data_IF_388483132599
#
_entry.id   IF_388483132599
#
_cell.length_a   1.000
_cell.length_b   1.000
_cell.length_c   1.000
_cell.angle_alpha   90.00
_cell.angle_beta   90.00
_cell.angle_gamma   90.00
#
_symmetry.space_group_name_H-M   'P 1'
#
loop_
_entity.id
_entity.type
_entity.pdbx_description
1 polymer ?
#
# COMPACT_ATOMS: atom_id res chain seq x y z
N UNK A 1 12.07 -0.38 4.62
CA UNK A 1 10.74 0.82 4.96
C UNK A 1 9.61 -0.34 5.16
N UNK A 2 8.79 0.02 6.54
CA UNK A 2 7.53 -0.83 6.62
C UNK A 2 6.14 0.34 6.70
N UNK A 3 5.27 -0.57 6.34
CA UNK A 3 3.77 0.37 6.07
C UNK A 3 3.45 0.78 7.32
N UNK A 4 4.09 0.31 8.43
CA UNK A 4 3.61 0.77 10.11
C UNK A 4 4.07 2.14 10.34
N UNK A 5 5.27 2.16 9.69
CA UNK A 5 6.24 3.32 10.04
C UNK A 5 5.91 4.68 9.36
N UNK A 6 5.09 4.34 8.17
CA UNK A 6 4.70 5.02 7.33
C UNK A 6 3.21 5.78 8.26
N UNK A 7 2.63 4.46 8.64
CA UNK A 7 1.22 5.47 9.43
C UNK A 7 2.02 5.83 10.67
N UNK A 8 2.32 5.37 11.20
CA UNK A 8 3.04 6.19 12.35
C UNK A 8 3.39 7.30 12.47
N UNK A 9 4.03 7.96 11.43
CA UNK A 9 4.91 9.04 11.14
C UNK A 9 3.56 9.64 10.32
N UNK A 10 2.91 9.53 9.85
CA UNK A 10 1.43 10.26 9.33
C UNK A 10 0.86 10.81 10.50
N UNK A 11 0.45 9.64 11.69
CA UNK A 11 0.06 9.88 12.94
C UNK A 11 0.53 10.80 13.44
N UNK A 12 1.70 10.83 13.95
CA UNK A 12 2.83 11.56 14.93
C UNK A 12 2.47 13.30 14.17
N UNK A 13 2.55 13.49 12.70
CA UNK A 13 2.52 14.84 12.15
C UNK A 13 1.09 15.32 12.09
N UNK A 14 0.07 14.69 11.48
CA UNK A 14 -1.40 14.56 11.54
C UNK A 14 -2.15 14.48 13.06
N UNK A 15 -1.43 14.10 13.62
CA UNK A 15 -1.99 13.36 15.11
C UNK A 15 -4.31 12.80 14.45
N UNK A 16 -3.70 12.02 13.37
CA UNK A 16 -4.81 11.11 12.52
C UNK A 16 -4.22 9.81 12.05
N UNK A 17 -5.20 9.11 12.13
CA UNK A 17 -4.89 7.85 11.37
C UNK A 17 -5.20 8.19 10.17
N UNK A 18 -4.52 7.28 8.80
CA UNK A 18 -4.66 7.38 7.73
C UNK A 18 -5.55 6.48 7.44
N UNK A 19 -6.68 7.06 6.40
CA UNK A 19 -8.00 6.13 6.25
C UNK A 19 -7.85 5.31 5.37
N UNK A 20 -6.62 5.26 4.44
CA UNK A 20 -6.39 4.32 3.06
C UNK A 20 -4.89 5.01 2.78
N UNK A 21 -4.21 3.85 2.41
CA UNK A 21 -2.74 4.09 1.42
C UNK A 21 -2.75 5.53 0.86
N UNK A 22 -3.95 5.76 0.01
CA UNK A 22 -4.01 7.46 -0.65
C UNK A 22 -4.03 8.36 0.40
N UNK A 23 -4.23 8.51 1.38
CA UNK A 23 -4.35 9.35 2.74
C UNK A 23 -2.78 9.87 2.42
N UNK A 24 -1.52 8.69 2.80
CA UNK A 24 -0.60 8.53 3.22
C UNK A 24 0.00 8.85 1.62
N UNK A 25 0.00 8.80 1.04
CA UNK A 25 -0.03 9.34 -0.64
C UNK A 25 0.19 10.34 -0.81
N UNK A 26 -0.94 11.61 -0.44
CA UNK A 26 -1.07 12.61 -0.55
C UNK A 26 0.01 13.16 0.51
N UNK A 27 -0.27 13.12 1.22
CA UNK A 27 0.80 13.76 2.89
C UNK A 27 2.14 13.43 1.82
N UNK A 28 2.85 12.67 1.20
CA UNK A 28 4.15 12.30 0.93
C UNK A 28 4.18 13.29 -0.25
N UNK A 29 3.16 13.39 -0.88
CA UNK A 29 3.09 13.86 -2.44
C UNK A 29 3.07 14.89 -1.85
N UNK A 30 2.37 15.87 -1.38
CA UNK A 30 2.34 17.05 -0.66
C UNK A 30 4.18 17.56 -0.07
N UNK A 31 4.91 16.66 0.63
CA UNK A 31 6.00 17.33 1.15
C UNK A 31 6.86 17.06 -0.23
N UNK A 32 7.04 16.21 -1.24
CA UNK A 32 7.55 16.44 -2.66
C UNK A 32 7.39 17.59 -2.97
N UNK A 33 6.10 18.13 -3.23
CA UNK A 33 5.85 19.65 -3.88
C UNK A 33 6.49 20.60 -3.07
N UNK A 34 6.36 20.45 -1.49
CA UNK A 34 7.23 21.70 -0.91
C UNK A 34 8.82 21.42 -0.75
N UNK A 35 8.91 20.37 -1.44
CA UNK A 35 10.95 19.95 -1.07
C UNK A 35 11.58 19.58 0.24
N UNK A 36 10.15 19.04 0.97
CA UNK A 36 10.56 18.44 2.65
C UNK A 36 11.54 17.13 1.69
N UNK A 37 10.99 16.41 0.73
CA UNK A 37 11.52 15.45 0.16
C UNK A 37 11.81 14.90 -0.75
N UNK A 38 13.14 14.85 -1.53
CA UNK A 38 13.51 14.30 -2.74
C UNK A 38 12.50 13.27 -3.45
N UNK A 39 12.65 13.66 -5.21
CA UNK A 39 11.68 12.79 -5.86
C UNK A 39 12.03 11.14 -5.75
N UNK A 40 13.42 11.00 -5.15
CA UNK A 40 13.86 9.56 -5.20
C UNK A 40 13.05 8.84 -4.07
N UNK A 41 13.14 9.56 -2.74
CA UNK A 41 12.32 9.24 -1.95
C UNK A 41 10.83 9.40 -1.69
N UNK A 42 10.21 10.15 -2.78
CA UNK A 42 8.89 10.18 -3.42
C UNK A 42 8.82 8.85 -3.83
N UNK A 43 9.85 7.98 -4.96
CA UNK A 43 9.17 6.56 -5.89
C UNK A 43 9.64 5.72 -5.21
N UNK A 44 10.35 5.79 -4.05
CA UNK A 44 10.09 4.66 -2.96
C UNK A 44 9.18 4.23 -2.03
N UNK A 45 8.66 5.33 -1.77
CA UNK A 45 7.29 5.26 -1.09
C UNK A 45 6.35 5.37 -1.58
N UNK A 46 5.93 5.67 -2.87
CA UNK A 46 4.84 5.64 -4.48
C UNK A 46 5.13 3.81 -4.76
N UNK A 47 6.56 3.66 -4.71
CA UNK A 47 6.33 1.91 -5.01
C UNK A 47 5.94 1.10 -3.87
N UNK A 48 6.39 1.47 -2.34
CA UNK A 48 6.11 0.59 -1.14
C UNK A 48 4.65 0.28 -1.60
N UNK A 49 3.78 1.68 -1.29
CA UNK A 49 2.72 2.33 -1.10
C UNK A 49 1.76 1.30 -2.08
N UNK A 50 2.16 1.25 -3.60
CA UNK A 50 1.56 0.44 -4.63
C UNK A 50 1.50 -0.88 -4.64
N UNK A 51 2.96 -1.52 -4.35
CA UNK A 51 3.11 -2.81 -3.81
C UNK A 51 2.33 -3.33 -2.48
N UNK A 52 2.18 -2.55 -1.59
CA UNK A 52 1.23 -2.68 -0.45
C UNK A 52 -0.18 -3.10 -1.03
N UNK A 53 -0.26 -1.83 -1.37
CA UNK A 53 -1.90 -1.66 -1.69
C UNK A 53 -2.52 -2.79 -3.24
N UNK A 54 -1.41 -3.51 -3.86
CA UNK A 54 -1.56 -4.28 -4.75
C UNK A 54 -1.75 -5.41 -4.57
N UNK A 55 -1.27 -5.94 -3.00
CA UNK A 55 -1.00 -7.08 -2.48
C UNK A 55 -2.65 -7.09 -1.96
N UNK A 56 -2.81 -6.57 -1.23
CA UNK A 56 -4.60 -5.68 -0.64
C UNK A 56 -5.89 -5.99 -1.64
N UNK A 57 -5.24 -5.39 -2.99
CA UNK A 57 -6.24 -5.13 -4.02
C UNK A 57 -6.16 -6.71 -4.90
N UNK A 58 -4.56 -7.25 -5.03
CA UNK A 58 -4.53 -8.85 -5.73
C UNK A 58 -5.40 -9.76 -4.79
N UNK A 59 -5.11 -9.87 -3.36
CA UNK A 59 -5.87 -10.41 -2.43
C UNK A 59 -7.53 -10.78 -2.33
N UNK A 60 -8.06 -9.27 -2.88
CA UNK A 60 -9.54 -9.42 -3.28
C UNK A 60 -10.13 -9.66 -4.36
N UNK A 61 -8.92 -10.17 -5.62
CA UNK A 61 -9.07 -10.65 -7.17
C UNK A 61 -8.67 -12.17 -7.41
N UNK A 62 -8.67 -13.15 -6.20
CA UNK A 62 -8.09 -14.48 -6.11
C UNK A 62 -9.34 -15.35 -5.46
N UNK A 63 -10.54 -14.97 -5.62
CA UNK A 63 -11.62 -16.10 -5.12
C UNK A 63 -12.89 -15.64 -6.30
N UNK A 64 -13.52 -16.66 -7.27
CA UNK A 64 -13.00 -17.95 -7.76
C UNK A 64 -13.50 -18.33 -9.20
N UNK A 65 -13.83 -19.74 -9.59
CA UNK A 65 -14.07 -20.62 -9.49
C UNK A 65 -13.53 -21.88 -9.94
N UNK A 66 -13.80 -22.99 -9.43
CA UNK A 66 -13.52 -24.69 -9.82
C UNK A 66 -12.17 -24.70 -10.61
N UNK A 67 -12.06 -26.17 -9.92
CA UNK A 67 -12.37 -27.77 -10.67
C UNK A 67 -11.82 -28.64 -9.47
N UNK A 68 -12.14 -29.37 -8.55
CA UNK A 68 -11.70 -30.30 -7.59
C UNK A 68 -12.15 -31.72 -8.94
N UNK A 69 -11.36 -32.27 -10.25
CA UNK A 69 -11.63 -33.03 -10.19
C UNK A 69 -11.40 -34.48 -9.45
N UNK A 70 -12.10 -35.45 -9.21
CA UNK A 70 -12.51 -36.25 -8.50
C UNK A 70 -11.34 -37.21 -9.09
N UNK A 71 -10.15 -37.43 -8.74
CA UNK A 71 -8.57 -38.24 -9.11
C UNK A 71 -9.59 -39.32 -8.20
N UNK A 72 -10.52 -40.20 -8.91
CA UNK A 72 -10.74 -41.75 -8.31
C UNK A 72 -10.85 -42.58 -9.79
N UNK A 73 -9.82 -42.74 -10.29
CA UNK A 73 -9.72 -44.03 -10.97
C UNK A 73 -8.09 -44.95 -10.51
N UNK A 74 -8.73 -46.29 -9.85
CA UNK A 74 -8.34 -47.08 -9.38
C UNK A 74 -9.08 -48.26 -8.67
#
# INVERSE_FOLDING_TARGET
>A
MYIDQLIQMYHHEKNQLPNSMNDILDHYQKKYITGEIDIVKYREIYSFLKIQGAISAHEFSYESPKQIFPTSFH
#
